data_IF_033915411667
#
_entry.id   IF_033915411667
#
_cell.length_a   1.000
_cell.length_b   1.000
_cell.length_c   1.000
_cell.angle_alpha   90.00
_cell.angle_beta   90.00
_cell.angle_gamma   90.00
#
_symmetry.space_group_name_H-M   'P 1'
#
loop_
_entity.id
_entity.type
_entity.pdbx_description
1 polymer ?
#
# COMPACT_ATOMS: atom_id res chain seq x y z
N UNK A 1 -43.18 9.04 -3.34
CA UNK A 1 -42.29 8.94 -4.89
C UNK A 1 -40.69 9.07 -5.08
N UNK A 2 -40.31 8.74 -4.02
CA UNK A 2 -38.95 8.64 -3.96
C UNK A 2 -38.69 7.12 -4.28
N UNK A 3 -39.29 6.01 -4.06
CA UNK A 3 -39.15 4.72 -4.11
C UNK A 3 -38.63 4.31 -5.51
N UNK A 4 -38.96 5.13 -6.32
CA UNK A 4 -38.68 4.66 -8.22
C UNK A 4 -37.21 5.08 -7.99
N UNK A 5 -36.52 5.48 -7.36
CA UNK A 5 -35.61 6.05 -8.31
C UNK A 5 -34.33 4.98 -6.77
N UNK A 6 -35.07 4.05 -6.39
CA UNK A 6 -34.17 3.21 -5.74
C UNK A 6 -33.42 2.39 -6.15
N UNK A 7 -32.01 2.43 -5.87
CA UNK A 7 -31.25 1.18 -6.82
C UNK A 7 -31.08 0.10 -6.31
N UNK A 8 -31.56 -0.51 -5.29
CA UNK A 8 -31.79 -1.65 -4.74
C UNK A 8 -30.32 -1.96 -4.67
N UNK A 9 -29.31 -2.16 -4.12
CA UNK A 9 -27.77 -1.87 -3.76
C UNK A 9 -27.61 -3.63 -2.97
N UNK A 10 -28.64 -4.01 -2.51
CA UNK A 10 -28.68 -5.03 -1.43
C UNK A 10 -29.63 -6.31 -1.84
N UNK A 11 -30.09 -6.27 -3.20
CA UNK A 11 -30.91 -7.25 -3.08
C UNK A 11 -29.88 -8.69 -4.19
N UNK A 12 -30.59 -9.81 -4.27
CA UNK A 12 -29.50 -10.47 -4.54
C UNK A 12 -30.17 -11.04 -6.56
N UNK A 13 -29.38 -11.10 -7.31
CA UNK A 13 -29.83 -11.48 -8.68
C UNK A 13 -30.44 -12.71 -8.48
N UNK A 14 -31.42 -13.32 -9.69
CA UNK A 14 -31.84 -14.29 -10.19
C UNK A 14 -30.85 -15.41 -9.22
N UNK A 15 -29.47 -15.53 -10.09
CA UNK A 15 -28.80 -16.23 -9.85
C UNK A 15 -27.86 -16.22 -8.39
N UNK A 16 -28.80 -15.55 -7.42
CA UNK A 16 -28.55 -15.85 -6.07
C UNK A 16 -26.84 -15.02 -5.88
N UNK A 17 -26.71 -13.44 -6.47
CA UNK A 17 -25.33 -12.76 -6.62
C UNK A 17 -25.81 -11.36 -5.88
N UNK A 18 -25.16 -10.78 -5.41
CA UNK A 18 -25.25 -9.50 -5.06
C UNK A 18 -24.40 -8.68 -6.08
N UNK A 19 -24.70 -8.26 -6.82
CA UNK A 19 -24.19 -7.30 -8.34
C UNK A 19 -23.48 -6.00 -7.58
N UNK A 20 -23.66 -5.18 -6.66
CA UNK A 20 -22.97 -4.34 -6.12
C UNK A 20 -21.56 -4.93 -5.42
N UNK A 21 -21.60 -6.07 -4.91
CA UNK A 21 -20.33 -6.31 -4.28
C UNK A 21 -19.13 -6.96 -5.36
N UNK A 22 -20.30 -7.40 -6.35
CA UNK A 22 -19.47 -7.92 -7.72
C UNK A 22 -18.80 -6.63 -8.90
N UNK A 23 -19.32 -5.53 -8.54
CA UNK A 23 -18.97 -4.74 -8.99
C UNK A 23 -17.96 -3.64 -8.12
N UNK A 24 -17.99 -3.74 -6.92
CA UNK A 24 -16.86 -3.28 -6.12
C UNK A 24 -15.93 -4.39 -6.40
N UNK A 25 -15.75 -5.46 -6.61
CA UNK A 25 -15.04 -6.39 -6.57
C UNK A 25 -13.85 -6.19 -8.05
N UNK A 26 -14.42 -5.73 -8.95
CA UNK A 26 -13.91 -5.15 -10.64
C UNK A 26 -13.16 -3.94 -10.27
N UNK A 27 -14.08 -3.20 -9.46
CA UNK A 27 -13.14 -1.70 -9.13
C UNK A 27 -12.19 -2.28 -8.40
N UNK A 28 -12.71 -2.82 -7.44
CA UNK A 28 -10.86 -3.53 -7.21
C UNK A 28 -9.59 -4.16 -7.52
N UNK A 29 -9.95 -4.69 -8.43
CA UNK A 29 -9.22 -5.78 -9.49
C UNK A 29 -8.64 -4.64 -10.49
N UNK A 30 -9.30 -3.20 -10.72
CA UNK A 30 -8.80 -1.95 -11.40
C UNK A 30 -7.72 -1.14 -10.64
N UNK A 31 -7.77 -1.07 -9.82
CA UNK A 31 -6.77 -0.29 -8.44
C UNK A 31 -5.19 -0.76 -8.33
N UNK A 32 -4.49 0.46 -8.02
CA UNK A 32 -3.02 -0.49 -8.46
C UNK A 32 -2.58 -1.20 -7.09
N UNK A 33 -1.74 -2.43 -7.67
CA UNK A 33 -1.35 -3.68 -6.73
C UNK A 33 -1.11 -3.33 -5.79
N UNK A 34 -1.26 -4.17 -4.23
CA UNK A 34 -0.78 -3.92 -3.33
C UNK A 34 -0.03 -5.94 -3.13
N UNK A 35 1.05 -5.67 -2.41
CA UNK A 35 1.37 -7.38 -2.06
C UNK A 35 1.84 -7.07 -0.57
N UNK A 36 1.48 -8.14 0.42
CA UNK A 36 1.96 -8.61 1.27
C UNK A 36 2.43 -9.81 1.80
N UNK A 37 3.51 -10.15 1.79
CA UNK A 37 4.15 -11.18 2.20
C UNK A 37 5.29 -11.63 3.53
N UNK A 38 4.97 -12.66 4.00
CA UNK A 38 5.34 -13.13 5.55
C UNK A 38 6.77 -13.37 5.57
N UNK A 39 7.82 -13.13 6.07
CA UNK A 39 9.02 -13.52 6.38
C UNK A 39 8.84 -14.24 7.65
N UNK A 40 10.04 -14.75 7.83
CA UNK A 40 10.68 -15.64 9.20
C UNK A 40 10.68 -14.47 10.47
N UNK A 41 11.41 -13.20 10.18
CA UNK A 41 11.56 -12.29 11.14
C UNK A 41 10.25 -10.83 10.96
N UNK A 42 9.57 -11.23 10.35
CA UNK A 42 8.33 -10.04 10.00
C UNK A 42 7.44 -10.46 8.81
N UNK A 43 7.06 -9.04 8.36
CA UNK A 43 5.85 -8.86 7.13
C UNK A 43 6.45 -8.20 6.07
N UNK A 44 6.19 -8.15 5.06
CA UNK A 44 6.99 -7.22 4.26
C UNK A 44 5.31 -6.63 3.40
N UNK A 45 5.21 -5.57 2.86
CA UNK A 45 3.84 -4.78 2.39
C UNK A 45 4.46 -3.85 1.51
N UNK A 46 4.39 -4.43 0.04
CA UNK A 46 4.81 -3.45 -1.14
C UNK A 46 3.19 -3.10 -2.36
N UNK A 47 3.32 -2.03 -2.62
CA UNK A 47 2.29 -0.96 -3.11
C UNK A 47 2.73 -0.26 -4.29
N UNK A 48 2.22 -0.18 -5.13
CA UNK A 48 2.02 0.09 -6.49
C UNK A 48 1.55 1.63 -6.45
N UNK A 49 2.64 2.73 -6.78
CA UNK A 49 1.91 4.16 -6.48
C UNK A 49 1.73 4.61 -7.95
N UNK A 50 0.51 5.60 -8.59
CA UNK A 50 0.41 6.09 -9.48
C UNK A 50 0.87 7.59 -9.60
N UNK A 51 2.10 7.68 -10.03
CA UNK A 51 2.14 8.77 -10.38
C UNK A 51 1.91 9.45 -11.35
N UNK A 52 0.61 10.43 -10.75
CA UNK A 52 -0.27 11.29 -12.21
C UNK A 52 0.74 12.53 -12.75
N UNK A 53 1.77 13.16 -12.27
CA UNK A 53 2.25 14.32 -12.83
C UNK A 53 3.92 14.52 -11.78
N UNK A 54 4.40 15.17 -12.14
CA UNK A 54 5.54 15.41 -11.68
C UNK A 54 5.47 16.85 -10.88
N UNK A 55 4.62 17.60 -10.78
CA UNK A 55 4.27 18.36 -9.86
C UNK A 55 3.67 17.77 -8.44
N UNK A 56 3.36 16.63 -8.75
CA UNK A 56 2.96 16.14 -6.97
C UNK A 56 3.66 15.35 -6.40
N UNK A 57 3.42 16.64 -5.06
CA UNK A 57 4.58 16.20 -3.80
C UNK A 57 4.50 14.88 -2.98
N UNK A 58 5.76 14.24 -3.76
CA UNK A 58 5.62 12.78 -3.29
C UNK A 58 5.77 12.18 -2.19
N UNK A 59 6.32 13.08 -0.97
CA UNK A 59 6.58 13.53 0.30
C UNK A 59 5.26 13.01 1.01
N UNK A 60 3.75 13.54 0.25
CA UNK A 60 2.34 13.90 0.75
C UNK A 60 1.61 13.27 -0.41
N UNK A 61 2.18 12.16 -1.08
CA UNK A 61 1.40 11.86 -1.85
C UNK A 61 0.72 10.45 -1.40
N UNK A 62 -0.40 9.92 -2.08
CA UNK A 62 -1.53 9.09 -1.61
C UNK A 62 -0.76 7.50 -0.76
N UNK A 63 -0.63 7.41 -0.17
CA UNK A 63 -0.17 6.38 1.39
C UNK A 63 -1.11 5.05 0.81
N UNK A 64 -0.64 4.03 0.43
CA UNK A 64 -1.41 2.78 0.29
C UNK A 64 -1.61 1.83 1.71
N UNK A 65 -0.31 2.29 2.76
CA UNK A 65 0.33 1.61 3.68
C UNK A 65 -0.21 2.53 4.73
N UNK A 66 -0.92 1.87 5.93
CA UNK A 66 -1.78 2.67 7.21
C UNK A 66 -1.14 1.58 8.18
N UNK A 67 -0.32 2.22 9.41
CA UNK A 67 -0.46 1.81 10.60
C UNK A 67 -1.73 2.49 11.36
N UNK A 68 -2.35 1.05 11.76
CA UNK A 68 -3.94 1.31 12.65
C UNK A 68 -3.52 1.64 13.81
N UNK A 69 -2.56 0.55 14.73
CA UNK A 69 -2.02 0.85 15.90
C UNK A 69 -1.02 0.13 15.84
N UNK A 70 -0.06 -0.11 17.29
CA UNK A 70 0.94 -0.22 17.30
C UNK A 70 1.36 -1.92 16.72
N UNK A 71 0.69 -2.52 16.72
CA UNK A 71 0.78 -4.24 16.27
C UNK A 71 0.18 -4.24 15.23
N UNK A 72 -0.67 -3.01 14.37
CA UNK A 72 -1.34 -3.16 13.83
C UNK A 72 -0.97 -2.27 12.39
N UNK A 73 -0.86 -3.33 11.09
CA UNK A 73 -0.60 -2.24 9.71
C UNK A 73 -1.22 -3.09 8.38
N UNK A 74 -1.54 -1.99 7.51
CA UNK A 74 -2.44 -2.89 6.78
C UNK A 74 -2.48 -2.01 5.05
N UNK A 75 -1.74 -2.82 4.00
CA UNK A 75 -2.04 -1.89 2.73
C UNK A 75 -3.41 -1.68 2.16
N UNK A 76 -3.60 -1.24 1.59
CA UNK A 76 -5.09 -1.01 0.44
C UNK A 76 -4.83 -1.06 -0.80
N UNK A 77 -5.90 -1.62 -1.41
CA UNK A 77 -6.82 -1.27 -2.45
C UNK A 77 -7.98 -0.98 -3.37
N UNK A 78 -8.15 -0.34 -3.89
CA UNK A 78 -9.47 0.12 -4.43
C UNK A 78 -10.19 1.52 -4.46
N UNK A 79 -10.89 2.06 -3.78
CA UNK A 79 -11.45 3.60 -3.80
C UNK A 79 -10.61 4.15 -2.24
N UNK A 80 -9.68 5.25 -2.22
CA UNK A 80 -8.73 5.17 -1.03
C UNK A 80 -9.95 6.45 0.06
N UNK A 81 -11.08 6.93 -0.82
CA UNK A 81 -11.77 7.24 0.09
C UNK A 81 -12.70 6.61 1.36
N UNK A 82 -13.07 5.45 0.47
CA UNK A 82 -13.42 4.45 1.03
C UNK A 82 -12.77 3.58 2.46
N UNK A 83 -11.32 3.87 1.98
CA UNK A 83 -10.22 3.17 2.56
C UNK A 83 -10.17 4.34 3.99
N UNK A 84 -10.01 5.18 3.66
CA UNK A 84 -9.59 6.24 5.11
C UNK A 84 -10.84 6.30 5.71
N UNK A 85 -12.06 6.34 6.03
CA UNK A 85 -13.36 6.04 6.68
C UNK A 85 -12.87 4.57 7.28
N UNK A 86 -12.95 3.28 6.75
CA UNK A 86 -12.72 2.24 7.27
C UNK A 86 -11.50 1.99 8.12
N UNK A 87 -10.47 2.90 8.11
CA UNK A 87 -9.19 2.99 8.48
C UNK A 87 -9.20 3.41 9.57
N UNK A 88 -10.05 5.02 9.82
CA UNK A 88 -10.23 5.87 10.91
C UNK A 88 -11.29 5.10 11.62
N UNK A 89 -12.37 4.05 11.23
CA UNK A 89 -13.07 3.39 11.63
C UNK A 89 -12.37 2.65 13.01
N UNK A 90 -11.16 1.67 12.77
CA UNK A 90 -10.38 0.71 12.85
C UNK A 90 -9.61 1.24 14.08
N UNK A 91 -9.06 2.38 14.21
CA UNK A 91 -8.09 3.56 14.34
C UNK A 91 -8.52 3.82 16.02
N UNK A 92 -10.33 3.83 16.10
CA UNK A 92 -11.38 4.38 16.94
C UNK A 92 -11.40 3.10 17.60
N UNK A 93 -11.85 1.88 16.44
CA UNK A 93 -12.27 0.99 17.75
C UNK A 93 -10.81 0.05 18.35
N UNK A 94 -9.71 0.22 17.56
CA UNK A 94 -8.63 -0.12 18.53
C UNK A 94 -8.30 0.46 19.72
N UNK A 95 -8.36 1.51 19.52
CA UNK A 95 -8.21 2.66 20.85
C UNK A 95 -9.37 2.60 22.08
N UNK A 96 -10.28 2.11 21.28
CA UNK A 96 -11.59 1.91 22.23
C UNK A 96 -11.21 0.71 23.32
N UNK A 97 -10.83 -0.29 22.25
CA UNK A 97 -10.68 -1.81 23.40
C UNK A 97 -9.38 -1.61 23.93
N UNK A 98 -8.19 -1.08 23.66
CA UNK A 98 -7.05 -0.71 24.98
C UNK A 98 -7.54 0.61 25.81
N UNK A 99 -8.50 1.11 25.54
CA UNK A 99 -9.27 2.17 26.63
C UNK A 99 -9.99 1.19 27.54
N UNK A 100 -10.96 0.31 27.52
CA UNK A 100 -12.45 -0.20 27.84
C UNK A 100 -11.00 -1.56 28.33
N UNK A 101 -9.96 -2.15 28.06
CA UNK A 101 -8.85 -3.84 28.70
C UNK A 101 -7.88 -3.03 29.18
N UNK A 102 -7.27 -2.05 28.93
CA UNK A 102 -5.92 -1.81 29.22
C UNK A 102 -4.92 -2.77 28.44
N UNK A 103 -5.19 -3.21 27.49
CA UNK A 103 -4.45 -4.09 26.39
C UNK A 103 -4.71 -3.91 24.70
N UNK A 104 -3.30 -4.39 24.38
CA UNK A 104 -3.65 -4.41 23.00
C UNK A 104 -4.92 -5.17 21.80
N UNK A 105 -5.98 -4.49 21.37
CA UNK A 105 -6.75 -5.03 20.76
C UNK A 105 -6.03 -6.62 20.21
N UNK A 106 -6.77 -7.87 20.21
CA UNK A 106 -6.05 -9.09 19.39
C UNK A 106 -6.78 -8.71 17.65
N UNK A 107 -5.74 -8.90 17.14
CA UNK A 107 -5.78 -8.73 15.36
C UNK A 107 -6.75 -9.64 14.63
N UNK A 108 -7.17 -10.57 14.75
CA UNK A 108 -8.16 -10.93 14.75
C UNK A 108 -9.72 -10.43 14.80
N UNK A 109 -9.79 -9.96 16.19
CA UNK A 109 -11.02 -9.29 16.64
C UNK A 109 -11.28 -7.87 15.76
N UNK A 110 -10.36 -6.85 15.82
CA UNK A 110 -10.15 -6.14 14.90
C UNK A 110 -10.60 -6.19 13.04
N UNK A 111 -9.58 -7.10 12.98
CA UNK A 111 -9.99 -7.96 11.64
C UNK A 111 -11.73 -8.16 11.18
N UNK A 112 -12.04 -8.76 12.21
CA UNK A 112 -13.60 -9.44 11.78
C UNK A 112 -14.34 -8.02 11.72
N UNK A 113 -13.89 -7.46 13.06
CA UNK A 113 -15.26 -6.07 13.04
C UNK A 113 -14.93 -4.95 12.17
N UNK A 114 -14.33 -4.88 11.21
CA UNK A 114 -14.24 -4.12 10.40
C UNK A 114 -14.66 -4.70 9.05
N UNK A 115 -14.68 -6.21 8.80
CA UNK A 115 -15.23 -7.31 8.33
C UNK A 115 -16.86 -7.34 8.21
N UNK A 116 -17.46 -6.91 9.96
CA UNK A 116 -18.83 -7.08 10.14
C UNK A 116 -19.15 -5.41 9.41
N UNK A 117 -18.47 -4.63 9.78
CA UNK A 117 -18.82 -3.20 9.56
C UNK A 117 -19.21 -3.24 7.66
N UNK A 118 -18.27 -4.00 7.20
CA UNK A 118 -18.73 -4.21 5.58
C UNK A 118 -19.60 -4.95 4.65
N UNK A 119 -19.76 -5.89 6.01
CA UNK A 119 -21.07 -6.91 5.45
C UNK A 119 -22.23 -6.30 6.28
N UNK A 120 -22.23 -5.13 6.54
CA UNK A 120 -23.50 -4.69 7.14
C UNK A 120 -24.33 -3.71 6.30
N UNK A 121 -23.27 -3.25 5.00
CA UNK A 121 -23.62 -2.66 4.25
C UNK A 121 -23.62 -2.96 2.73
N UNK A 122 -24.05 -4.43 2.60
CA UNK A 122 -24.68 -5.52 1.97
C UNK A 122 -25.54 -6.48 2.34
N UNK A 123 -25.87 -5.51 3.98
CA UNK A 123 -27.50 -6.69 4.10
C UNK A 123 -28.59 -5.48 3.97
N UNK A 124 -28.16 -4.39 4.58
CA UNK A 124 -29.22 -3.50 5.13
C UNK A 124 -28.57 -2.02 4.59
N UNK A 125 -29.58 -1.06 5.18
CA UNK A 125 -29.36 0.70 4.47
C UNK A 125 -29.32 1.00 3.17
N UNK A 126 -29.16 0.35 2.19
CA UNK A 126 -29.00 0.42 0.57
C UNK A 126 -28.87 1.10 0.21
N UNK A 127 -27.14 1.17 1.03
CA UNK A 127 -26.20 2.37 0.83
C UNK A 127 -25.07 1.21 -0.38
N UNK A 128 -24.47 2.35 -1.02
CA UNK A 128 -23.17 2.02 -1.36
C UNK A 128 -22.15 1.22 -0.58
N UNK A 129 -21.96 0.25 -1.62
CA UNK A 129 -20.81 -0.83 -1.08
C UNK A 129 -19.51 -0.55 -1.05
N UNK A 130 -18.70 -0.94 0.26
CA UNK A 130 -17.20 -0.38 0.41
C UNK A 130 -16.30 -0.91 -0.73
N UNK A 131 -16.15 -0.04 -1.86
CA UNK A 131 -15.20 -0.91 -2.91
C UNK A 131 -13.63 -0.64 -2.93
N UNK A 132 -13.33 -1.45 -1.45
CA UNK A 132 -11.92 -1.52 -1.04
C UNK A 132 -11.28 -2.40 -0.69
N UNK A 133 -10.00 -2.72 -0.91
CA UNK A 133 -9.55 -4.51 -0.04
C UNK A 133 -8.39 -4.18 0.36
N UNK A 134 -8.21 -5.05 1.88
CA UNK A 134 -7.16 -4.80 2.75
C UNK A 134 -6.58 -5.91 2.66
N UNK A 135 -5.14 -5.38 2.72
CA UNK A 135 -4.11 -6.92 3.15
C UNK A 135 -3.52 -6.42 5.27
N UNK A 136 -4.37 -6.93 5.83
CA UNK A 136 -3.10 -6.70 7.09
C UNK A 136 -2.56 -7.17 7.28
N UNK A 137 -1.22 -7.06 7.58
CA UNK A 137 0.24 -7.32 7.94
C UNK A 137 0.02 -8.52 9.35
N UNK A 138 0.05 -10.04 8.21
CA UNK A 138 0.27 -11.29 9.28
C UNK A 138 -1.20 -12.22 9.01
N UNK A 139 -1.89 -11.56 8.27
CA UNK A 139 -3.19 -12.36 7.71
C UNK A 139 -2.61 -13.46 6.65
N UNK A 140 -2.05 -13.40 5.66
CA UNK A 140 -1.71 -14.40 4.99
C UNK A 140 -0.07 -14.69 4.58
N UNK A 141 0.14 -15.71 4.18
CA UNK A 141 1.63 -15.88 3.90
C UNK A 141 2.43 -15.35 2.86
N UNK A 142 1.66 -15.44 1.63
CA UNK A 142 1.69 -14.36 0.59
C UNK A 142 0.21 -14.33 0.19
N UNK A 143 0.10 -12.37 -0.22
CA UNK A 143 -1.36 -12.17 -0.73
C UNK A 143 -0.72 -10.92 -1.99
N UNK A 144 -1.83 -10.82 -2.66
CA UNK A 144 -1.87 -9.77 -3.68
C UNK A 144 -3.09 -9.30 -3.68
N UNK A 145 -3.84 -7.93 -3.69
CA UNK A 145 -4.74 -7.37 -4.35
C UNK A 145 -4.19 -6.35 -4.30
N UNK A 146 -5.26 -5.83 -5.98
CA UNK A 146 -5.43 -5.13 -7.17
C UNK A 146 -5.27 -5.93 -8.37
N UNK A 147 -4.61 -4.91 -9.21
CA UNK A 147 -4.53 -5.36 -10.82
C UNK A 147 -3.49 -5.91 -11.01
N UNK A 148 -3.85 -7.21 -11.94
CA UNK A 148 -3.10 -8.28 -12.28
C UNK A 148 -2.38 -9.42 -11.02
N UNK A 149 -3.58 -9.56 -10.26
CA UNK A 149 -3.66 -10.11 -8.69
C UNK A 149 -3.46 -11.84 -9.26
N UNK A 150 -4.26 -12.49 -10.70
CA UNK A 150 -4.13 -13.53 -10.76
C UNK A 150 -2.43 -14.01 -10.82
N UNK A 151 -1.92 -13.18 -12.03
CA UNK A 151 -0.90 -13.38 -12.29
C UNK A 151 0.62 -13.27 -11.22
N UNK A 152 0.03 -12.13 -10.39
CA UNK A 152 1.21 -11.92 -8.92
C UNK A 152 0.46 -13.22 -8.13
N UNK A 153 -0.42 -13.62 -8.14
CA UNK A 153 -0.54 -15.22 -7.29
C UNK A 153 0.35 -16.18 -7.92
N UNK A 154 -0.46 -16.45 -8.51
CA UNK A 154 0.97 -17.79 -9.58
C UNK A 154 2.24 -17.61 -9.33
N UNK A 155 3.03 -15.94 -9.46
CA UNK A 155 4.08 -16.16 -9.01
C UNK A 155 4.68 -16.62 -7.83
N UNK A 156 4.03 -15.94 -6.52
CA UNK A 156 4.32 -16.28 -5.05
C UNK A 156 3.84 -17.42 -4.99
N UNK A 157 2.68 -18.16 -5.71
CA UNK A 157 2.91 -19.70 -5.31
C UNK A 157 3.84 -20.57 -5.93
N UNK A 158 4.62 -19.62 -6.63
CA UNK A 158 5.59 -20.45 -6.81
C UNK A 158 7.33 -20.10 -6.67
N UNK A 159 7.18 -19.04 -6.01
CA UNK A 159 8.43 -18.34 -5.70
C UNK A 159 8.80 -18.83 -4.13
N UNK A 160 7.42 -18.51 -2.96
CA UNK A 160 7.51 -18.35 -2.21
C UNK A 160 7.96 -19.94 -1.37
N UNK A 161 8.53 -19.28 0.09
CA UNK A 161 9.26 -20.38 0.80
C UNK A 161 9.00 -19.93 2.48
N UNK A 162 8.45 -20.97 3.05
CA UNK A 162 8.05 -20.55 4.55
C UNK A 162 9.29 -19.93 5.56
N UNK A 163 10.78 -20.48 4.87
CA UNK A 163 11.93 -19.81 5.81
C UNK A 163 12.67 -18.85 4.77
N UNK A 164 11.84 -17.65 4.56
CA UNK A 164 12.61 -16.78 3.39
C UNK A 164 12.62 -15.66 4.18
N UNK A 165 13.83 -14.68 4.13
CA UNK A 165 14.14 -13.78 5.00
C UNK A 165 13.69 -12.60 4.31
N UNK A 166 13.59 -11.25 5.28
CA UNK A 166 13.08 -10.67 4.85
C UNK A 166 14.05 -9.77 3.64
N UNK A 167 14.94 -9.96 3.69
CA UNK A 167 15.71 -9.40 2.44
C UNK A 167 15.11 -10.03 0.97
N UNK A 168 15.01 -11.49 0.98
CA UNK A 168 14.69 -12.48 -0.28
C UNK A 168 13.14 -11.90 -0.51
N UNK A 169 12.12 -11.59 0.54
CA UNK A 169 10.75 -11.24 0.50
C UNK A 169 10.73 -10.23 -0.13
N UNK A 170 11.79 -9.18 0.05
CA UNK A 170 11.39 -7.93 -0.70
C UNK A 170 12.10 -7.97 -1.71
N UNK A 171 13.13 -8.60 -2.49
CA UNK A 171 13.37 -8.92 -3.82
C UNK A 171 11.98 -9.68 -4.75
N UNK A 172 11.39 -11.25 -3.84
CA UNK A 172 10.17 -11.72 -4.32
C UNK A 172 9.29 -10.44 -4.80
N UNK A 173 9.24 -9.55 -3.53
CA UNK A 173 7.70 -8.44 -4.20
C UNK A 173 7.84 -7.72 -4.85
N UNK A 174 9.35 -7.20 -5.32
CA UNK A 174 9.59 -6.66 -6.32
C UNK A 174 9.78 -7.30 -7.56
N UNK A 175 9.92 -8.50 -7.66
CA UNK A 175 9.86 -9.51 -9.15
C UNK A 175 8.50 -9.57 -9.08
N UNK A 176 7.68 -9.70 -8.43
CA UNK A 176 6.38 -9.98 -8.84
C UNK A 176 6.16 -8.24 -9.20
N UNK A 177 6.16 -6.83 -9.18
CA UNK A 177 5.70 -5.95 -9.35
C UNK A 177 6.18 -5.88 -10.69
N UNK A 178 7.64 -6.85 -10.88
CA UNK A 178 7.84 -5.86 -12.55
C UNK A 178 7.44 -7.09 -13.30
N UNK A 179 6.71 -7.69 -12.87
CA UNK A 179 5.97 -8.95 -14.15
C UNK A 179 4.49 -8.25 -14.03
N UNK A 180 4.07 -7.51 -13.04
CA UNK A 180 2.58 -7.47 -12.92
C UNK A 180 2.19 -5.85 -13.03
N UNK A 181 2.97 -4.91 -12.93
CA UNK A 181 2.62 -3.73 -13.15
C UNK A 181 2.96 -3.28 -14.84
N UNK A 182 2.12 -2.48 -15.10
CA UNK A 182 1.52 -1.91 -16.55
C UNK A 182 2.87 -1.13 -17.03
N UNK A 183 3.48 -0.38 -15.79
CA UNK A 183 4.95 0.29 -16.54
C UNK A 183 6.50 -0.17 -16.73
N UNK A 184 6.61 0.64 -17.34
CA UNK A 184 7.96 0.09 -17.94
C UNK A 184 9.17 -0.22 -17.35
N UNK A 185 9.26 0.62 -16.16
CA UNK A 185 10.07 1.02 -15.17
C UNK A 185 9.62 1.25 -13.78
N UNK A 186 9.94 0.34 -13.05
CA UNK A 186 10.22 0.43 -11.53
C UNK A 186 11.18 1.45 -10.70
N UNK A 187 10.42 2.26 -10.58
CA UNK A 187 11.38 3.09 -9.83
C UNK A 187 10.49 4.00 -8.56
N UNK A 188 11.58 4.45 -7.30
CA UNK A 188 10.81 4.71 -5.95
C UNK A 188 9.62 5.78 -5.87
N UNK A 189 8.98 6.69 -6.71
CA UNK A 189 8.58 7.34 -6.95
C UNK A 189 6.94 6.42 -6.96
N UNK A 190 7.09 5.45 -8.21
CA UNK A 190 5.78 4.72 -8.32
C UNK A 190 5.61 3.46 -7.41
N UNK A 191 6.50 3.31 -5.89
CA UNK A 191 6.36 2.35 -5.06
C UNK A 191 6.10 2.74 -3.50
N UNK A 192 5.61 2.09 -2.86
CA UNK A 192 5.55 2.07 -1.57
C UNK A 192 6.27 0.61 -0.46
N UNK A 193 6.63 1.05 0.05
CA UNK A 193 7.49 -0.48 1.22
C UNK A 193 7.45 0.06 2.17
N UNK A 194 6.64 -0.80 3.38
CA UNK A 194 6.69 -1.07 4.61
C UNK A 194 7.36 -2.15 5.35
N UNK A 195 7.59 -2.60 6.47
CA UNK A 195 7.78 -3.67 7.04
C UNK A 195 7.30 -3.51 8.42
N UNK A 196 7.13 -4.64 8.74
CA UNK A 196 6.29 -5.03 10.29
C UNK A 196 7.20 -5.85 10.60
N UNK A 197 8.01 -5.57 11.72
CA UNK A 197 9.13 -6.36 11.96
C UNK A 197 9.20 -6.47 13.78
N UNK A 198 9.69 -7.80 14.46
CA UNK A 198 9.91 -7.64 16.00
C UNK A 198 10.94 -7.06 16.45
N UNK A 199 10.93 -6.44 17.19
CA UNK A 199 12.52 -5.25 17.50
C UNK A 199 12.47 -5.35 19.35
N UNK A 200 13.05 -6.45 19.77
CA UNK A 200 12.80 -6.28 21.21
C UNK A 200 12.22 -6.41 21.76
N UNK A 201 11.17 -7.28 21.16
CA UNK A 201 10.07 -7.68 22.21
C UNK A 201 7.93 -7.47 21.43
N UNK A 202 8.95 -5.86 21.14
CA UNK A 202 7.78 -5.09 20.32
C UNK A 202 7.74 -5.24 18.81
N UNK A 203 6.24 -5.14 18.01
CA UNK A 203 6.30 -4.69 17.10
C UNK A 203 6.46 -3.60 16.31
N UNK A 204 7.37 -3.28 15.37
CA UNK A 204 7.83 -2.13 14.60
C UNK A 204 7.38 -2.21 13.49
N UNK A 205 6.85 -0.83 13.22
CA UNK A 205 6.03 -0.78 11.55
C UNK A 205 7.18 0.52 11.26
N UNK A 206 7.92 0.38 9.83
CA UNK A 206 9.00 0.70 9.34
C UNK A 206 8.34 1.39 8.01
N UNK A 207 8.07 2.64 7.70
CA UNK A 207 7.65 2.86 6.14
C UNK A 207 9.28 3.16 5.62
N UNK A 208 9.67 2.62 4.27
CA UNK A 208 10.99 3.06 4.02
C UNK A 208 10.40 4.27 3.19
N UNK A 209 11.98 5.13 3.36
CA UNK A 209 12.12 6.63 2.91
C UNK A 209 12.41 6.20 1.44
N UNK A 210 12.14 7.05 -0.01
CA UNK A 210 12.64 6.92 -0.83
C UNK A 210 14.02 6.82 -1.83
N UNK A 211 15.06 7.47 -0.33
CA UNK A 211 16.60 7.61 -0.79
C UNK A 211 16.89 5.78 -0.42
N UNK A 212 16.32 5.09 0.50
CA UNK A 212 16.17 3.69 0.87
C UNK A 212 15.47 2.69 -0.06
N UNK A 213 14.43 3.22 -0.12
CA UNK A 213 14.09 2.54 -1.64
C UNK A 213 14.58 2.49 -2.52
N UNK A 214 15.81 3.38 -3.33
CA UNK A 214 16.74 3.77 -4.37
C UNK A 214 17.52 2.73 -4.53
N UNK A 215 17.94 2.24 -2.99
CA UNK A 215 18.87 1.75 -2.75
C UNK A 215 18.51 0.01 -3.25
N UNK A 216 16.95 -0.13 -2.50
CA UNK A 216 16.92 -1.46 -2.78
C UNK A 216 16.87 -1.86 -3.93
N UNK A 217 16.47 -1.34 -4.72
CA UNK A 217 15.88 -0.96 -6.02
C UNK A 217 17.33 -1.11 -7.26
N UNK A 218 18.63 -0.67 -7.12
CA UNK A 218 19.56 -0.32 -7.43
C UNK A 218 20.32 -1.88 -6.88
N UNK A 219 20.32 -2.08 -5.91
CA UNK A 219 21.17 -3.90 -5.35
C UNK A 219 20.38 -4.91 -5.87
N UNK A 220 18.91 -4.84 -6.26
CA UNK A 220 17.93 -5.56 -6.81
C UNK A 220 18.22 -5.77 -8.58
N UNK A 221 18.47 -4.82 -9.38
CA UNK A 221 19.51 -4.79 -10.12
C UNK A 221 17.85 -4.46 -11.28
N UNK A 222 17.13 -3.33 -11.30
CA UNK A 222 15.98 -3.11 -11.54
C UNK A 222 16.04 -1.69 -11.86
N UNK A 223 16.87 -1.09 -11.25
CA UNK A 223 16.81 0.36 -12.08
C UNK A 223 18.77 1.16 -11.74
N UNK A 224 19.05 1.25 -12.81
CA UNK A 224 20.24 1.82 -12.74
C UNK A 224 20.68 3.05 -11.89
N UNK A 225 21.72 3.39 -11.35
CA UNK A 225 21.83 4.11 -10.42
C UNK A 225 22.06 5.64 -10.70
N UNK A 226 21.01 6.51 -10.22
CA UNK A 226 20.65 7.72 -11.04
C UNK A 226 21.93 8.74 -11.01
N UNK A 227 22.23 8.66 -12.44
CA UNK A 227 23.17 9.88 -12.79
C UNK A 227 22.61 11.26 -11.96
N UNK A 228 23.46 11.51 -11.37
CA UNK A 228 23.64 13.12 -10.78
C UNK A 228 23.53 13.55 -11.94
N UNK A 229 22.82 14.42 -12.74
CA UNK A 229 22.84 14.97 -13.96
C UNK A 229 23.76 16.80 -13.18
N UNK A 230 24.85 16.61 -13.60
CA UNK A 230 25.59 17.47 -13.26
C UNK A 230 25.11 18.63 -13.61
N UNK A 231 24.83 19.78 -12.97
CA UNK A 231 24.60 20.88 -13.65
C UNK A 231 25.48 21.58 -14.23
N UNK A 232 26.57 21.03 -14.62
CA UNK A 232 27.73 21.22 -15.45
C UNK A 232 27.64 21.07 -16.76
N UNK A 233 26.80 20.17 -17.49
CA UNK A 233 26.09 19.88 -18.63
C UNK A 233 25.41 21.03 -19.64
N UNK A 234 24.48 21.76 -18.49
CA UNK A 234 23.34 22.83 -18.75
C UNK A 234 23.72 23.84 -19.27
N UNK A 235 25.07 24.50 -18.76
CA UNK A 235 25.61 25.83 -18.89
C UNK A 235 26.55 25.69 -19.86
N UNK A 236 27.56 24.79 -19.95
CA UNK A 236 28.61 24.67 -20.59
C UNK A 236 29.78 25.55 -20.30
N UNK A 237 29.88 26.04 -19.03
CA UNK A 237 30.64 26.53 -18.38
C UNK A 237 31.24 26.03 -16.84
N UNK A 238 32.22 25.26 -16.64
CA UNK A 238 32.68 24.95 -15.20
C UNK A 238 32.88 25.92 -14.33
N UNK A 239 31.56 26.21 -13.91
CA UNK A 239 31.94 27.07 -12.50
C UNK A 239 31.39 26.73 -11.46
N UNK A 240 32.29 25.75 -10.71
CA UNK A 240 32.03 25.56 -9.38
C UNK A 240 31.32 26.34 -7.89
N UNK A 241 30.58 25.59 -7.43
CA UNK A 241 29.28 26.17 -6.94
C UNK A 241 29.90 26.88 -5.64
N UNK A 242 31.42 26.72 -5.55
CA UNK A 242 32.01 27.60 -4.28
C UNK A 242 32.47 29.47 -4.94
N UNK A 243 32.18 29.42 -5.99
CA UNK A 243 32.62 30.57 -6.75
C UNK A 243 31.10 31.67 -6.53
N UNK A 244 29.95 31.27 -6.56
CA UNK A 244 29.01 31.69 -6.05
C UNK A 244 28.68 32.59 -4.74
N UNK A 245 29.20 31.55 -3.85
CA UNK A 245 29.35 32.15 -2.35
C UNK A 245 30.02 33.35 -2.66
N UNK A 246 31.44 33.54 -3.18
CA UNK A 246 32.03 34.91 -2.88
C UNK A 246 31.26 36.00 -3.73
N UNK A 247 30.29 35.97 -4.87
CA UNK A 247 29.72 36.82 -5.34
C UNK A 247 28.96 37.41 -4.57
N UNK A 248 28.28 36.62 -3.60
CA UNK A 248 26.76 36.92 -2.86
C UNK A 248 28.00 38.39 -1.66
N UNK A 249 29.20 38.52 -1.76
CA UNK A 249 29.74 38.56 -0.50
C UNK A 249 30.26 40.29 -0.67
N UNK A 250 30.37 40.51 -2.46
CA UNK A 250 30.79 41.85 -2.68
C UNK A 250 29.57 43.02 -2.83
N UNK A 251 28.36 42.09 -3.19
CA UNK A 251 27.04 42.95 -3.02
C UNK A 251 26.44 43.43 -1.68
N UNK A 252 27.48 43.96 -0.47
CA UNK A 252 26.76 44.73 0.71
C UNK A 252 28.21 45.39 0.60
#
# INVERSE_FOLDING_TARGET
>A
MSQRYDSCTIIFSPEGRLYQVEYAMEAIGNADSAIGILSKDGVVLVGEKKVTSNLLQTSTSSKKMYKIDDHVACAVAGIISDANILINTAMVQAQHYAFAYQESMPFEQLVQSLCDTKQGYTQFGGLHHFGVSFLFAGGWKAAEIGANNQAAQSILKKDYKDDITREEVVQLALKVLSKTMDSTSLTSEKLELAEVFLSNGKVKYQACSPDTLNKILVNAGLTQPATKESWTNIFGLGFDIESLYTMSSMLY
#
